data_IF_950194235733
#
_entry.id   IF_950194235733
#
_cell.length_a   1.000
_cell.length_b   1.000
_cell.length_c   1.000
_cell.angle_alpha   90.00
_cell.angle_beta   90.00
_cell.angle_gamma   90.00
#
_symmetry.space_group_name_H-M   'P 1'
#
loop_
_entity.id
_entity.type
_entity.pdbx_description
1 polymer ?
#
# COMPACT_ATOMS: atom_id res chain seq x y z
N UNK A 1 -8.54 7.29 3.10
CA UNK A 1 -7.79 7.37 1.90
C UNK A 1 -7.99 9.08 1.88
N UNK A 2 -6.65 9.71 1.48
CA UNK A 2 -6.28 10.78 1.71
C UNK A 2 -7.29 11.75 1.18
N UNK A 3 -7.66 12.69 2.05
CA UNK A 3 -8.22 13.67 1.85
C UNK A 3 -7.96 15.02 0.54
N UNK A 4 -6.74 14.98 0.29
CA UNK A 4 -5.96 15.20 -0.85
C UNK A 4 -6.57 14.54 -2.31
N UNK A 5 -6.55 13.75 -2.01
CA UNK A 5 -6.77 12.45 -3.45
C UNK A 5 -8.16 12.62 -3.68
N UNK A 6 -9.36 12.80 -2.76
CA UNK A 6 -10.33 12.67 -3.07
C UNK A 6 -11.28 14.67 -3.70
N UNK A 7 -10.45 15.17 -2.53
CA UNK A 7 -10.12 16.57 -3.78
C UNK A 7 -9.58 16.77 -4.85
N UNK A 8 -8.59 15.86 -5.37
CA UNK A 8 -8.38 16.22 -6.83
C UNK A 8 -9.50 15.47 -7.90
N UNK A 9 -9.77 14.44 -7.10
CA UNK A 9 -10.60 13.49 -8.19
C UNK A 9 -12.05 14.59 -8.13
N UNK A 10 -12.58 15.44 -7.60
CA UNK A 10 -13.64 16.34 -7.67
C UNK A 10 -13.22 17.82 -8.42
N UNK A 11 -11.96 18.15 -8.14
CA UNK A 11 -11.71 18.84 -9.04
C UNK A 11 -11.59 18.72 -10.76
N UNK A 12 -10.90 17.31 -10.69
CA UNK A 12 -10.72 17.59 -12.07
C UNK A 12 -12.25 16.85 -12.80
N UNK A 13 -12.98 16.12 -12.10
CA UNK A 13 -14.57 15.95 -12.31
C UNK A 13 -15.30 17.31 -12.55
N UNK A 14 -14.72 18.39 -12.10
CA UNK A 14 -15.29 19.97 -12.10
C UNK A 14 -15.02 20.21 -13.52
N UNK A 15 -13.63 20.19 -13.64
CA UNK A 15 -13.20 20.74 -14.56
C UNK A 15 -13.38 20.03 -16.18
N UNK A 16 -13.92 18.79 -16.62
CA UNK A 16 -14.53 18.32 -17.19
C UNK A 16 -16.29 18.82 -17.41
N UNK A 17 -17.00 18.55 -16.45
CA UNK A 17 -18.53 19.40 -16.17
C UNK A 17 -18.22 20.46 -17.16
N UNK A 18 -17.56 21.77 -16.72
CA UNK A 18 -16.88 22.93 -17.23
C UNK A 18 -16.94 23.31 -18.61
N UNK A 19 -15.78 22.05 -18.64
CA UNK A 19 -15.60 21.93 -20.50
C UNK A 19 -16.68 21.54 -21.29
N UNK A 20 -17.26 20.48 -20.96
CA UNK A 20 -18.76 19.63 -21.26
C UNK A 20 -19.82 20.76 -21.84
N UNK A 21 -19.51 21.48 -20.35
CA UNK A 21 -20.90 22.88 -20.63
C UNK A 21 -20.67 24.04 -21.06
N UNK A 22 -19.25 24.22 -21.41
CA UNK A 22 -18.87 25.22 -22.88
C UNK A 22 -19.05 24.96 -24.22
N UNK A 23 -18.61 23.49 -24.54
CA UNK A 23 -18.92 23.06 -25.78
C UNK A 23 -20.58 22.87 -26.10
N UNK A 24 -21.22 23.19 -25.00
CA UNK A 24 -23.12 22.42 -25.52
C UNK A 24 -23.46 24.10 -25.45
N UNK A 25 -23.08 25.27 -25.41
CA UNK A 25 -23.42 26.52 -25.70
C UNK A 25 -24.25 26.83 -26.40
N UNK A 26 -25.27 26.59 -26.49
CA UNK A 26 -26.34 26.76 -28.30
C UNK A 26 -26.05 28.18 -28.71
N UNK A 27 -25.38 28.21 -30.11
CA UNK A 27 -25.70 29.04 -30.86
C UNK A 27 -26.86 30.22 -31.16
N UNK A 28 -27.17 30.89 -29.87
CA UNK A 28 -28.43 31.96 -30.54
C UNK A 28 -27.46 33.06 -30.33
N UNK A 29 -28.26 33.62 -31.29
CA UNK A 29 -27.92 34.99 -31.74
C UNK A 29 -26.54 35.30 -32.62
N UNK A 30 -26.63 35.34 -33.70
CA UNK A 30 -25.53 36.27 -34.25
C UNK A 30 -26.15 36.23 -36.32
N UNK A 31 -26.82 37.21 -36.53
CA UNK A 31 -27.53 37.73 -37.64
C UNK A 31 -26.18 37.77 -38.67
N UNK A 32 -26.27 37.56 -40.27
CA UNK A 32 -25.93 37.40 -41.07
C UNK A 32 -25.32 38.87 -41.47
N UNK A 33 -24.25 39.11 -40.41
CA UNK A 33 -22.97 40.24 -40.85
C UNK A 33 -21.81 40.04 -40.96
N UNK A 34 -20.55 40.88 -41.39
CA UNK A 34 -18.99 40.49 -41.80
C UNK A 34 -18.47 40.24 -40.15
N UNK A 35 -19.19 40.55 -39.33
CA UNK A 35 -19.10 40.61 -37.51
C UNK A 35 -19.21 38.66 -37.01
N UNK A 36 -19.94 37.86 -38.18
CA UNK A 36 -20.25 36.72 -38.02
C UNK A 36 -18.88 35.98 -38.07
N UNK A 37 -17.64 36.17 -39.39
CA UNK A 37 -16.65 35.88 -39.42
C UNK A 37 -15.63 36.17 -38.20
N UNK A 38 -15.94 37.26 -37.18
CA UNK A 38 -15.02 37.44 -35.94
C UNK A 38 -15.82 36.32 -34.98
N UNK A 39 -16.84 36.33 -35.17
CA UNK A 39 -17.86 35.08 -34.32
C UNK A 39 -17.33 34.30 -34.88
N UNK A 40 -17.02 33.60 -35.37
CA UNK A 40 -16.59 32.19 -36.10
C UNK A 40 -15.16 31.93 -35.52
N UNK A 41 -13.99 32.89 -35.41
CA UNK A 41 -12.97 32.78 -34.68
C UNK A 41 -12.86 32.50 -33.77
N UNK A 42 -13.56 33.45 -33.20
CA UNK A 42 -13.43 33.83 -31.63
C UNK A 42 -14.27 32.23 -30.98
N UNK A 43 -15.16 31.72 -31.63
CA UNK A 43 -15.69 30.87 -31.24
C UNK A 43 -14.94 29.64 -31.92
N UNK A 44 -14.15 29.44 -32.28
CA UNK A 44 -12.67 28.42 -32.87
C UNK A 44 -12.30 28.18 -32.04
N UNK A 45 -11.80 29.27 -31.43
CA UNK A 45 -10.84 28.97 -30.34
C UNK A 45 -11.73 28.95 -29.19
N UNK A 46 -12.04 29.63 -28.81
CA UNK A 46 -12.76 29.14 -27.10
C UNK A 46 -13.21 27.14 -27.54
N UNK A 47 -13.27 26.86 -28.95
CA UNK A 47 -13.61 25.30 -28.78
C UNK A 47 -12.30 24.55 -28.81
N UNK A 48 -11.38 25.45 -29.30
CA UNK A 48 -10.06 24.89 -29.10
C UNK A 48 -9.38 24.98 -27.92
N UNK A 49 -9.50 25.77 -26.93
CA UNK A 49 -9.37 25.97 -25.72
C UNK A 49 -9.90 24.95 -24.80
N UNK A 50 -11.24 24.89 -24.76
CA UNK A 50 -12.25 24.04 -24.37
C UNK A 50 -11.66 22.83 -24.55
N UNK A 51 -11.26 22.05 -25.82
CA UNK A 51 -10.79 20.68 -26.24
C UNK A 51 -8.97 20.80 -25.06
N UNK A 52 -8.54 21.78 -25.30
CA UNK A 52 -7.15 21.53 -24.46
C UNK A 52 -7.41 21.54 -23.33
N UNK A 53 -7.84 21.73 -22.77
CA UNK A 53 -8.66 21.77 -21.23
C UNK A 53 -8.94 20.61 -20.93
N UNK A 54 -9.83 19.36 -21.84
CA UNK A 54 -10.43 18.52 -21.39
C UNK A 54 -9.51 17.91 -22.07
N UNK A 55 -8.61 17.63 -22.66
CA UNK A 55 -7.19 16.63 -22.93
C UNK A 55 -6.50 17.25 -21.76
N UNK A 56 -6.28 17.99 -21.06
CA UNK A 56 -5.42 18.19 -20.00
C UNK A 56 -5.88 17.41 -18.62
N UNK A 57 -7.32 17.65 -18.25
CA UNK A 57 -8.16 16.97 -17.57
C UNK A 57 -7.92 15.71 -17.62
N UNK A 58 -8.17 14.96 -18.94
CA UNK A 58 -8.65 13.46 -19.17
C UNK A 58 -6.66 12.83 -18.65
N UNK A 59 -5.51 13.61 -18.93
CA UNK A 59 -4.43 13.27 -19.19
C UNK A 59 -4.01 13.30 -17.38
N UNK A 60 -4.60 14.58 -16.34
CA UNK A 60 -4.32 13.98 -14.89
C UNK A 60 -5.22 13.09 -14.26
N UNK A 61 -6.27 12.48 -14.92
CA UNK A 61 -7.38 11.53 -14.31
C UNK A 61 -6.34 10.59 -14.60
N UNK A 62 -6.10 10.20 -15.80
CA UNK A 62 -5.27 9.10 -15.98
C UNK A 62 -4.15 8.66 -15.18
N UNK A 63 -3.06 9.83 -15.01
CA UNK A 63 -1.76 10.34 -14.15
C UNK A 63 -2.63 9.25 -12.71
N UNK A 64 -3.89 10.29 -12.05
CA UNK A 64 -4.30 9.71 -10.65
C UNK A 64 -4.55 8.46 -10.83
N UNK A 65 -5.22 8.07 -11.97
CA UNK A 65 -6.15 6.42 -11.70
C UNK A 65 -4.61 5.64 -11.80
N UNK A 66 -3.84 5.73 -12.84
CA UNK A 66 -2.20 5.24 -12.61
C UNK A 66 -1.69 5.25 -10.78
N UNK A 67 -1.54 6.27 -10.11
CA UNK A 67 -1.36 6.58 -9.24
C UNK A 67 -1.86 5.56 -8.18
N UNK A 68 -3.12 5.65 -8.09
CA UNK A 68 -4.58 4.88 -7.04
C UNK A 68 -4.20 3.64 -7.43
N UNK A 69 -4.02 2.80 -8.84
CA UNK A 69 -3.79 1.58 -9.19
C UNK A 69 -2.03 0.81 -8.24
N UNK A 70 -1.36 1.90 -8.57
CA UNK A 70 0.16 1.51 -7.61
C UNK A 70 -0.25 1.15 -6.31
N UNK A 71 -1.05 2.51 -5.78
CA UNK A 71 -1.39 2.30 -4.49
C UNK A 71 -1.52 0.93 -3.44
N UNK A 72 -2.50 0.78 -4.61
CA UNK A 72 -3.24 -0.45 -4.28
C UNK A 72 -2.68 -1.93 -4.78
N UNK A 73 -1.62 -1.71 -5.66
CA UNK A 73 -0.33 -3.10 -5.86
C UNK A 73 0.43 -2.77 -4.46
N UNK A 74 1.01 -2.20 -4.11
CA UNK A 74 1.84 -1.76 -3.45
C UNK A 74 1.20 -2.29 -1.65
N UNK A 75 0.42 -1.85 -1.27
CA UNK A 75 -0.49 -2.69 0.12
C UNK A 75 -0.65 -3.90 -0.23
N UNK A 76 -1.29 -4.38 -1.43
CA UNK A 76 -0.91 -5.72 -1.68
C UNK A 76 -0.21 -6.63 -1.26
N UNK A 77 0.87 -6.44 -2.14
CA UNK A 77 2.15 -6.83 -2.21
C UNK A 77 2.36 -6.67 -0.25
N UNK A 78 2.73 -5.76 0.02
CA UNK A 78 2.86 -5.40 1.58
C UNK A 78 1.97 -6.66 2.70
N UNK A 79 1.11 -6.63 2.17
CA UNK A 79 -0.31 -7.60 3.04
C UNK A 79 0.54 -9.11 2.70
N UNK A 80 0.82 -9.81 1.18
CA UNK A 80 1.73 -10.77 1.34
C UNK A 80 2.70 -11.04 2.32
N UNK A 81 3.61 -10.16 1.90
CA UNK A 81 4.97 -9.80 3.04
C UNK A 81 4.59 -10.04 4.36
N UNK A 82 3.19 -9.63 4.66
CA UNK A 82 2.85 -9.71 6.48
C UNK A 82 2.08 -10.86 6.65
N UNK A 83 1.64 -11.26 5.76
CA UNK A 83 1.63 -13.14 6.21
C UNK A 83 2.33 -13.95 5.94
N UNK A 84 3.26 -14.19 4.88
CA UNK A 84 4.27 -15.04 4.81
C UNK A 84 4.88 -14.85 6.12
N UNK A 85 5.51 -13.24 6.82
CA UNK A 85 6.70 -13.44 7.85
C UNK A 85 5.47 -13.70 9.37
N UNK A 86 4.05 -13.56 9.29
CA UNK A 86 3.60 -13.99 10.74
C UNK A 86 3.25 -15.73 10.59
N UNK A 87 3.31 -16.12 8.84
CA UNK A 87 3.16 -17.53 9.05
C UNK A 87 4.57 -18.30 9.49
N UNK A 88 6.22 -17.08 9.09
CA UNK A 88 7.29 -17.85 9.67
C UNK A 88 7.36 -17.72 11.05
N UNK A 89 6.86 -16.97 11.35
CA UNK A 89 6.96 -16.59 13.15
C UNK A 89 6.18 -17.86 13.69
N UNK A 90 4.96 -18.07 13.39
CA UNK A 90 4.12 -19.26 14.09
C UNK A 90 4.63 -20.37 14.09
N UNK A 91 5.34 -20.57 12.92
CA UNK A 91 6.42 -22.18 12.57
C UNK A 91 7.58 -21.89 13.32
N UNK A 92 8.54 -20.97 13.94
CA UNK A 92 9.36 -20.55 14.63
C UNK A 92 8.59 -21.07 16.26
N UNK A 93 7.66 -20.29 16.55
CA UNK A 93 7.54 -20.36 17.80
C UNK A 93 6.88 -21.74 18.29
N UNK A 94 6.09 -22.01 17.03
CA UNK A 94 6.01 -23.98 16.98
C UNK A 94 7.18 -24.61 17.32
N UNK A 95 7.98 -24.34 16.83
CA UNK A 95 9.47 -25.16 16.98
C UNK A 95 9.98 -24.72 18.19
N UNK A 96 10.34 -23.52 18.52
CA UNK A 96 10.66 -23.22 20.17
C UNK A 96 9.75 -24.03 21.18
N UNK A 97 8.32 -23.39 21.03
CA UNK A 97 7.18 -24.67 22.19
C UNK A 97 7.44 -25.63 22.38
N UNK A 98 7.67 -27.01 21.22
CA UNK A 98 8.35 -28.30 21.56
C UNK A 98 9.54 -28.13 21.67
N UNK A 99 10.74 -27.44 21.79
CA UNK A 99 11.89 -27.59 22.12
C UNK A 99 11.72 -27.70 23.88
N UNK A 100 10.84 -26.40 24.08
CA UNK A 100 10.84 -26.07 25.87
C UNK A 100 9.84 -26.86 26.76
N UNK A 101 8.97 -27.73 25.55
CA UNK A 101 8.36 -29.40 26.29
C UNK A 101 6.90 -28.47 26.81
N UNK A 102 6.33 -27.54 26.30
CA UNK A 102 5.10 -27.01 26.57
C UNK A 102 4.07 -27.65 25.90
N UNK A 103 4.34 -28.38 24.72
CA UNK A 103 3.23 -29.35 23.75
C UNK A 103 3.19 -30.82 24.98
N UNK A 104 2.07 -30.85 25.71
CA UNK A 104 1.98 -31.73 27.07
C UNK A 104 2.18 -33.23 26.76
N UNK A 105 2.70 -33.64 25.69
CA UNK A 105 2.43 -35.17 24.95
C UNK A 105 4.00 -35.69 24.53
N UNK A 106 4.98 -35.08 23.87
CA UNK A 106 6.40 -35.64 23.96
C UNK A 106 7.09 -35.88 24.79
N UNK A 107 7.20 -37.21 24.98
CA UNK A 107 7.92 -37.51 25.96
C UNK A 107 9.30 -37.95 25.72
N UNK A 108 10.02 -38.00 24.31
CA UNK A 108 11.34 -38.32 23.85
C UNK A 108 11.91 -36.72 23.54
N UNK A 109 12.72 -36.27 24.07
CA UNK A 109 13.68 -35.51 23.33
C UNK A 109 13.28 -33.90 24.17
N UNK A 110 12.97 -33.70 24.78
CA UNK A 110 12.90 -32.45 25.83
C UNK A 110 14.06 -31.83 25.36
N UNK A 111 14.14 -30.97 24.54
CA UNK A 111 15.61 -29.82 23.84
C UNK A 111 15.77 -28.82 25.13
N UNK A 112 16.66 -28.74 25.90
CA UNK A 112 17.02 -27.50 27.01
C UNK A 112 17.25 -26.46 26.42
N UNK A 113 16.30 -25.74 26.08
CA UNK A 113 16.75 -24.30 25.72
C UNK A 113 17.28 -23.48 26.99
N UNK A 114 18.08 -22.52 26.89
CA UNK A 114 18.99 -21.87 28.04
C UNK A 114 17.61 -20.59 27.84
N UNK A 115 17.59 -20.26 29.72
CA UNK A 115 16.97 -18.89 29.99
C UNK A 115 17.47 -17.59 29.02
N UNK A 116 18.68 -17.32 28.58
CA UNK A 116 19.10 -16.51 28.00
C UNK A 116 18.33 -16.64 26.21
N UNK A 117 18.00 -17.81 25.73
CA UNK A 117 17.75 -17.90 24.18
C UNK A 117 16.47 -17.80 24.42
N UNK A 118 15.63 -18.34 25.58
CA UNK A 118 14.07 -18.04 25.45
C UNK A 118 13.86 -16.72 25.89
N UNK A 119 14.86 -15.62 26.90
CA UNK A 119 14.68 -14.03 26.46
C UNK A 119 14.47 -13.61 25.14
N UNK A 120 16.36 -13.80 24.73
CA UNK A 120 16.50 -13.53 23.28
C UNK A 120 15.43 -13.87 22.08
N UNK A 121 14.23 -15.14 22.25
CA UNK A 121 13.35 -15.17 21.28
C UNK A 121 11.96 -14.40 21.61
N UNK A 122 12.20 -14.12 22.99
CA UNK A 122 10.78 -13.59 23.44
C UNK A 122 10.96 -11.73 23.13
N UNK A 123 12.18 -11.08 23.21
CA UNK A 123 12.70 -9.83 22.47
C UNK A 123 12.56 -9.93 20.83
N UNK A 124 12.87 -10.77 20.36
CA UNK A 124 12.07 -10.95 18.93
C UNK A 124 10.84 -11.17 18.63
N UNK A 125 10.17 -11.81 19.32
CA UNK A 125 8.92 -12.11 18.97
C UNK A 125 7.98 -10.86 19.35
N UNK A 126 8.58 -9.91 20.44
CA UNK A 126 8.05 -8.58 20.62
C UNK A 126 8.08 -7.43 19.94
N UNK A 127 9.33 -7.57 19.13
CA UNK A 127 9.52 -7.04 17.94
C UNK A 127 8.85 -6.84 16.57
N UNK A 128 8.71 -8.49 16.54
CA UNK A 128 7.63 -8.80 15.70
C UNK A 128 6.40 -7.93 15.58
N UNK A 129 5.41 -8.51 17.24
CA UNK A 129 4.37 -8.15 17.55
C UNK A 129 3.71 -6.59 17.75
N UNK A 130 4.95 -6.05 17.87
CA UNK A 130 5.06 -4.25 18.05
C UNK A 130 5.41 -3.89 16.34
N UNK A 131 5.82 -4.41 15.42
CA UNK A 131 6.02 -4.19 14.02
C UNK A 131 4.39 -4.29 13.65
N UNK A 132 3.63 -5.61 13.91
CA UNK A 132 2.28 -5.96 13.59
C UNK A 132 1.50 -4.50 13.98
N UNK A 133 1.31 -4.46 15.29
CA UNK A 133 0.41 -3.10 15.55
C UNK A 133 0.64 -2.21 14.91
N UNK A 134 1.97 -1.65 14.28
CA UNK A 134 2.44 -0.67 13.84
C UNK A 134 2.18 -0.22 12.36
N UNK A 135 1.80 -1.87 11.66
CA UNK A 135 1.40 -2.41 10.22
C UNK A 135 -0.02 -1.98 10.02
N UNK A 136 -1.15 -2.54 11.53
CA UNK A 136 -2.72 -2.55 11.55
C UNK A 136 -3.22 -0.68 11.91
N UNK A 137 -2.23 -0.05 12.78
CA UNK A 137 -2.56 1.03 13.00
C UNK A 137 -2.17 2.12 11.88
N UNK A 138 -1.25 2.37 11.01
CA UNK A 138 -0.39 2.87 10.02
C UNK A 138 -1.57 3.57 9.23
N UNK A 139 -1.65 4.76 9.08
CA UNK A 139 -2.34 5.69 8.03
C UNK A 139 -1.69 5.93 7.20
N UNK A 140 -0.91 5.82 6.71
CA UNK A 140 0.06 5.84 5.37
C UNK A 140 0.57 4.77 5.14
N UNK A 141 1.01 4.95 3.13
CA UNK A 141 2.01 3.77 2.67
C UNK A 141 3.35 3.64 3.03
N UNK A 142 3.95 4.79 3.90
CA UNK A 142 4.92 4.79 4.09
C UNK A 142 5.78 4.04 5.60
N UNK A 143 4.54 4.27 6.53
CA UNK A 143 4.22 4.00 7.98
C UNK A 143 4.03 2.42 7.71
N UNK A 144 3.03 2.21 6.69
CA UNK A 144 3.06 0.38 6.59
C UNK A 144 4.24 -0.29 5.76
N UNK A 145 4.61 0.55 4.82
CA UNK A 145 5.62 -0.35 4.64
C UNK A 145 7.05 -0.33 5.48
N UNK A 146 7.40 0.68 5.88
CA UNK A 146 8.68 0.93 7.18
C UNK A 146 7.89 -0.81 8.67
N UNK A 147 6.92 -0.37 9.18
CA UNK A 147 6.42 -1.48 9.68
C UNK A 147 6.43 -3.04 9.35
N UNK A 148 6.11 -2.84 7.67
CA UNK A 148 5.73 -4.38 7.32
C UNK A 148 7.67 -4.93 7.19
N UNK A 149 8.40 -4.36 6.57
CA UNK A 149 10.20 -4.36 6.72
C UNK A 149 10.48 -4.17 8.06
N UNK A 150 9.98 -4.22 8.95
CA UNK A 150 10.69 -4.18 10.28
C UNK A 150 10.12 -5.42 10.96
N UNK A 151 8.78 -5.44 10.52
CA UNK A 151 8.10 -7.64 11.11
C UNK A 151 9.02 -8.11 10.00
N UNK A 152 9.19 -8.27 8.71
CA UNK A 152 10.09 -9.11 7.42
C UNK A 152 11.18 -9.15 8.79
N UNK A 153 12.56 -7.98 8.96
CA UNK A 153 13.42 -7.90 10.25
C UNK A 153 13.52 -9.22 10.90
N UNK A 154 12.45 -8.93 11.78
CA UNK A 154 12.41 -9.54 13.08
C UNK A 154 11.95 -11.18 12.81
N UNK A 155 11.08 -11.09 11.93
CA UNK A 155 10.51 -12.80 11.29
C UNK A 155 12.30 -13.47 11.08
N UNK A 156 13.25 -12.82 10.21
CA UNK A 156 14.11 -13.62 9.32
C UNK A 156 14.94 -13.60 10.98
N UNK A 157 15.12 -12.85 11.23
CA UNK A 157 15.93 -13.19 12.71
C UNK A 157 15.61 -14.49 13.62
N UNK A 158 14.14 -14.36 13.76
CA UNK A 158 13.85 -15.80 14.49
C UNK A 158 14.16 -16.89 13.86
N UNK A 159 13.53 -17.06 12.64
CA UNK A 159 14.10 -17.97 11.60
C UNK A 159 16.03 -18.25 11.98
N UNK A 160 15.90 -17.49 11.55
CA UNK A 160 17.79 -17.64 11.80
C UNK A 160 17.94 -18.47 13.05
N UNK A 161 17.56 -17.93 14.07
CA UNK A 161 17.42 -18.23 15.79
C UNK A 161 17.58 -19.56 15.76
N UNK A 162 16.04 -19.88 15.26
CA UNK A 162 15.47 -21.58 15.02
C UNK A 162 16.69 -22.34 14.05
N UNK A 163 17.11 -22.43 13.22
CA UNK A 163 17.98 -22.88 12.47
C UNK A 163 19.00 -23.27 13.01
N UNK A 164 19.57 -22.24 13.96
CA UNK A 164 20.91 -22.19 14.49
C UNK A 164 20.85 -23.01 15.50
N UNK A 165 19.71 -23.13 16.34
CA UNK A 165 19.52 -23.91 17.34
C UNK A 165 19.21 -25.53 16.73
N UNK A 166 18.60 -25.63 15.85
CA UNK A 166 18.54 -27.23 15.33
C UNK A 166 19.53 -28.02 15.21
N UNK A 167 20.59 -27.10 14.11
CA UNK A 167 21.67 -27.04 13.78
C UNK A 167 22.87 -27.87 14.95
N UNK A 168 22.41 -27.21 16.66
CA UNK A 168 23.73 -27.31 17.34
C UNK A 168 22.89 -28.83 18.27
N UNK A 169 22.01 -28.71 17.71
CA UNK A 169 21.03 -30.33 18.46
C UNK A 169 21.32 -31.68 17.50
N UNK A 170 21.83 -31.25 16.26
CA UNK A 170 22.48 -32.53 15.14
C UNK A 170 23.38 -32.80 15.79
N UNK A 171 24.31 -31.93 16.01
CA UNK A 171 25.79 -32.00 16.33
C UNK A 171 26.36 -32.61 17.75
N UNK A 172 25.35 -33.34 18.60
CA UNK A 172 25.57 -33.72 19.82
C UNK A 172 25.12 -35.13 19.65
#
# INVERSE_FOLDING_TARGET
MSTMLARNVADTLKDVEDAKAALHKPANAEEDTEEGSRSAAARTEELLGASQAAAKAATDSLNLAGLIWLNILLKKSLEVDMRMSTTRVREATATVRRAIGEEAQQQHEHIEMSAADIQEFEELLAQFNSGQEKAQSANGPNELASAVAGMKQAAIKLMIFVEERQKQLTKR
#
